data_IF_206525315113
#
_entry.id   IF_206525315113
#
_cell.length_a   1.000
_cell.length_b   1.000
_cell.length_c   1.000
_cell.angle_alpha   90.00
_cell.angle_beta   90.00
_cell.angle_gamma   90.00
#
_symmetry.space_group_name_H-M   'P 1'
#
loop_
_entity.id
_entity.type
_entity.pdbx_description
1 polymer ?
#
# COMPACT_ATOMS: atom_id res chain seq x y z
N UNK A 1 11.49 1.63 -13.98
CA UNK A 1 10.87 2.70 -14.19
C UNK A 1 10.66 4.42 -13.29
N UNK A 2 11.56 5.54 -13.51
CA UNK A 2 11.65 6.11 -12.48
C UNK A 2 10.49 6.47 -11.79
N UNK A 3 11.12 7.50 -10.51
CA UNK A 3 9.66 8.23 -9.87
C UNK A 3 9.39 9.52 -10.70
N UNK A 4 9.76 10.37 -11.68
CA UNK A 4 9.65 10.91 -12.81
C UNK A 4 8.86 10.04 -14.32
N UNK A 5 9.17 9.37 -14.47
CA UNK A 5 8.24 8.73 -15.47
C UNK A 5 7.17 8.05 -15.14
N UNK A 6 7.18 7.25 -13.66
CA UNK A 6 5.77 7.41 -12.98
C UNK A 6 4.80 8.68 -12.74
N UNK A 7 5.74 9.70 -12.19
CA UNK A 7 4.55 10.92 -12.19
C UNK A 7 4.00 11.56 -13.30
N UNK A 8 5.15 11.53 -14.92
CA UNK A 8 4.33 12.12 -15.63
C UNK A 8 3.26 11.04 -16.35
N UNK A 9 3.75 9.55 -16.34
CA UNK A 9 2.40 8.63 -16.65
C UNK A 9 1.16 9.00 -16.08
N UNK A 10 1.34 9.45 -14.96
CA UNK A 10 0.30 9.73 -13.70
C UNK A 10 -0.27 10.87 -14.05
N UNK A 11 0.43 11.56 -14.30
CA UNK A 11 -0.05 12.60 -14.93
C UNK A 11 -0.68 12.83 -16.27
N UNK A 12 -0.20 12.36 -17.19
CA UNK A 12 -0.92 12.26 -18.38
C UNK A 12 -2.14 11.19 -18.60
N UNK A 13 -2.27 10.22 -17.56
CA UNK A 13 -3.38 9.60 -17.78
C UNK A 13 -4.59 10.63 -17.05
N UNK A 14 -4.23 11.19 -15.61
CA UNK A 14 -5.45 12.57 -15.37
C UNK A 14 -6.12 13.20 -16.57
N UNK A 15 -5.07 14.13 -17.04
CA UNK A 15 -5.13 15.12 -17.94
C UNK A 15 -6.41 14.44 -19.26
N UNK A 16 -5.82 13.19 -20.01
CA UNK A 16 -7.30 12.52 -19.95
C UNK A 16 -7.97 12.56 -19.97
N UNK A 17 -8.14 11.48 -18.75
CA UNK A 17 -9.61 11.35 -18.27
C UNK A 17 -10.14 12.22 -17.64
N UNK A 18 -9.62 13.54 -17.03
CA UNK A 18 -10.24 14.09 -15.99
C UNK A 18 -10.27 15.66 -16.97
N UNK A 19 -9.41 16.02 -17.71
CA UNK A 19 -9.14 17.32 -18.27
C UNK A 19 -8.52 17.72 -17.28
N UNK A 20 -8.03 19.29 -17.57
CA UNK A 20 -7.33 20.36 -16.35
C UNK A 20 -5.86 20.29 -17.29
N UNK A 21 -5.10 20.66 -16.75
CA UNK A 21 -3.48 21.24 -17.20
C UNK A 21 -2.58 20.03 -16.26
N UNK A 22 -1.25 19.83 -17.08
CA UNK A 22 -0.65 18.88 -16.08
C UNK A 22 -0.01 19.37 -15.38
N UNK A 23 0.15 20.99 -15.37
CA UNK A 23 0.93 21.66 -13.99
C UNK A 23 -0.11 21.24 -12.84
N UNK A 24 -1.56 21.50 -12.93
CA UNK A 24 -2.27 21.78 -11.62
C UNK A 24 -2.28 20.02 -10.92
N UNK A 25 -2.61 18.68 -11.99
CA UNK A 25 -2.26 17.83 -11.56
C UNK A 25 -0.77 17.32 -10.82
N UNK A 26 0.02 18.11 -11.51
CA UNK A 26 1.87 17.45 -10.53
C UNK A 26 1.18 18.45 -9.14
N UNK A 27 0.96 19.50 -9.06
CA UNK A 27 0.55 20.20 -7.57
C UNK A 27 -0.33 18.82 -6.74
N UNK A 28 -1.37 18.57 -7.14
CA UNK A 28 -2.57 17.80 -6.57
C UNK A 28 -1.68 16.10 -6.28
N UNK A 29 -0.63 15.82 -7.01
CA UNK A 29 -0.31 14.81 -7.10
C UNK A 29 1.22 14.79 -6.09
N UNK A 30 1.92 15.76 -5.47
CA UNK A 30 2.89 16.40 -4.84
C UNK A 30 4.17 15.54 -5.51
N UNK A 31 5.40 15.34 -3.95
CA UNK A 31 6.27 14.48 -4.56
C UNK A 31 5.75 13.04 -4.72
N UNK A 32 5.71 12.74 -5.93
CA UNK A 32 6.47 11.55 -6.09
C UNK A 32 7.40 10.63 -5.53
N UNK A 33 7.40 9.90 -4.68
CA UNK A 33 8.89 9.11 -4.40
C UNK A 33 8.63 7.50 -4.35
N UNK A 34 9.09 6.97 -5.58
CA UNK A 34 9.46 5.33 -6.01
C UNK A 34 10.34 4.61 -5.09
N UNK A 35 9.32 3.80 -4.22
CA UNK A 35 10.84 3.34 -3.27
C UNK A 35 11.24 2.21 -3.63
N UNK A 36 12.81 2.38 -4.17
CA UNK A 36 12.83 0.76 -4.54
C UNK A 36 13.47 -0.04 -3.39
N UNK A 37 12.64 -1.31 -3.50
CA UNK A 37 12.63 -2.70 -2.43
C UNK A 37 13.69 -3.16 -2.42
N UNK A 38 14.95 -2.93 -2.69
CA UNK A 38 15.83 -3.79 -3.12
C UNK A 38 17.09 -2.49 -2.17
N UNK A 39 16.76 -1.28 -1.78
CA UNK A 39 18.00 0.12 -1.30
C UNK A 39 17.68 0.47 0.08
N UNK A 40 17.03 -0.12 0.54
CA UNK A 40 16.97 0.24 2.21
C UNK A 40 16.92 -1.45 3.54
N UNK A 41 17.31 -1.94 2.71
CA UNK A 41 17.63 -3.10 3.49
C UNK A 41 19.47 -2.90 3.70
N UNK A 42 18.71 -2.07 4.99
CA UNK A 42 20.00 -2.13 6.05
C UNK A 42 19.64 -2.56 7.50
N UNK A 43 18.21 -3.36 7.25
CA UNK A 43 18.09 -3.60 8.98
C UNK A 43 17.96 -5.29 8.69
N UNK A 44 18.83 -6.18 8.50
CA UNK A 44 19.04 -7.60 8.91
C UNK A 44 18.53 -8.42 8.23
N UNK A 45 18.68 -8.42 7.55
CA UNK A 45 18.06 -9.81 5.94
C UNK A 45 18.59 -11.31 6.49
N UNK A 46 19.38 -11.19 7.09
CA UNK A 46 20.40 -12.54 7.60
C UNK A 46 20.36 -13.62 8.71
N UNK A 47 19.90 -13.44 9.21
CA UNK A 47 19.92 -14.01 10.31
C UNK A 47 18.35 -14.95 10.62
N UNK A 48 17.07 -15.06 10.21
CA UNK A 48 16.20 -16.14 10.32
C UNK A 48 15.91 -17.12 9.42
N UNK A 49 17.21 -18.16 9.73
CA UNK A 49 17.61 -19.39 9.41
C UNK A 49 17.59 -19.91 10.65
N UNK A 50 16.44 -20.29 12.01
CA UNK A 50 16.42 -21.01 12.40
C UNK A 50 14.98 -21.15 13.20
N UNK A 51 13.99 -22.44 12.53
CA UNK A 51 12.70 -23.11 13.17
C UNK A 51 12.89 -22.78 15.22
N UNK A 52 11.96 -23.56 15.40
CA UNK A 52 10.34 -23.72 15.73
C UNK A 52 9.58 -23.11 16.73
N UNK A 53 8.37 -22.98 16.77
CA UNK A 53 7.88 -23.53 17.96
C UNK A 53 6.54 -22.25 17.69
N UNK A 54 5.34 -22.05 16.91
CA UNK A 54 4.34 -22.29 17.11
C UNK A 54 3.02 -22.85 15.99
N UNK A 55 1.90 -23.56 16.53
CA UNK A 55 1.89 -24.89 16.08
C UNK A 55 0.31 -24.86 15.01
N UNK A 56 0.38 -25.54 14.04
CA UNK A 56 -0.81 -25.72 13.26
C UNK A 56 -1.56 -24.67 12.36
N UNK A 57 -1.03 -24.94 11.58
CA UNK A 57 -1.29 -25.70 10.60
C UNK A 57 -2.41 -25.49 9.62
N UNK A 58 -2.92 -23.91 8.91
CA UNK A 58 -3.49 -24.12 7.71
C UNK A 58 -2.21 -23.65 6.91
N UNK A 59 -2.03 -25.11 5.95
CA UNK A 59 -1.22 -24.53 4.72
C UNK A 59 -2.07 -24.00 3.69
N UNK A 60 -2.12 -22.17 4.29
CA UNK A 60 -2.59 -21.47 3.49
C UNK A 60 -2.48 -21.53 1.86
N UNK A 61 -3.51 -21.73 1.39
CA UNK A 61 -3.95 -21.65 -0.33
C UNK A 61 -3.47 -20.60 -0.19
N UNK A 62 -2.49 -20.35 -1.26
CA UNK A 62 -2.66 -19.12 -2.50
C UNK A 62 -3.63 -19.03 -2.96
N UNK A 63 -4.29 -18.21 -2.30
CA UNK A 63 -5.59 -17.93 -2.86
C UNK A 63 -5.54 -17.40 -4.31
N UNK A 64 -6.08 -17.08 -5.57
CA UNK A 64 -5.81 -15.79 -6.73
C UNK A 64 -5.62 -14.45 -6.47
N UNK A 65 -4.17 -13.71 -6.71
CA UNK A 65 -3.85 -12.58 -6.35
C UNK A 65 -5.22 -11.57 -6.65
N UNK A 66 -5.67 -11.21 -5.15
CA UNK A 66 -6.51 -10.23 -5.02
C UNK A 66 -5.86 -8.64 -4.71
N UNK A 67 -6.44 -7.48 -5.03
CA UNK A 67 -6.49 -6.31 -3.82
C UNK A 67 -6.81 -6.61 -2.79
N UNK A 68 -5.43 -6.49 -1.79
CA UNK A 68 -6.08 -5.99 0.07
C UNK A 68 -5.26 -4.61 -0.23
N UNK A 69 -6.89 -4.09 1.04
CA UNK A 69 -6.40 -2.84 1.44
C UNK A 69 -6.06 -2.25 3.04
N UNK A 70 -5.25 -1.97 3.57
CA UNK A 70 -4.97 -1.73 4.99
C UNK A 70 -5.05 -0.07 5.31
N UNK A 71 -5.84 0.17 6.42
CA UNK A 71 -5.92 1.34 7.12
C UNK A 71 -5.01 0.60 8.58
N UNK A 72 -4.55 1.84 9.39
CA UNK A 72 -3.75 1.67 10.26
C UNK A 72 -4.12 3.67 11.53
N UNK A 73 -4.78 3.07 12.60
CA UNK A 73 -4.89 3.89 13.02
C UNK A 73 -3.79 3.86 14.77
N UNK A 74 -2.94 4.69 15.12
CA UNK A 74 -2.60 4.01 15.70
C UNK A 74 -1.35 5.07 17.32
N UNK A 75 -1.86 5.36 18.29
CA UNK A 75 -0.64 6.15 18.99
C UNK A 75 0.94 5.17 19.65
N UNK A 76 1.53 5.86 18.86
CA UNK A 76 2.76 4.96 19.15
C UNK A 76 4.20 6.05 20.19
N UNK A 77 3.94 5.77 21.39
CA UNK A 77 4.94 6.73 21.98
C UNK A 77 3.99 8.25 22.17
N UNK A 78 4.33 9.11 21.73
CA UNK A 78 4.11 10.62 21.46
C UNK A 78 3.12 10.85 20.75
N UNK A 79 3.67 9.94 19.34
CA UNK A 79 3.39 10.23 18.12
C UNK A 79 1.99 9.46 17.18
N UNK A 80 0.78 10.36 16.79
CA UNK A 80 -0.24 9.65 16.17
C UNK A 80 0.10 9.20 14.68
N UNK A 81 0.04 7.55 14.35
CA UNK A 81 0.83 7.24 13.24
C UNK A 81 -0.74 7.07 12.00
N UNK A 82 -0.87 7.37 11.34
CA UNK A 82 -2.01 6.82 9.82
C UNK A 82 -1.01 6.23 9.14
N UNK A 83 -1.68 5.18 8.66
CA UNK A 83 -1.52 4.66 7.49
C UNK A 83 -2.62 4.31 6.78
N UNK A 84 -2.07 4.20 5.02
CA UNK A 84 -3.50 3.86 3.95
C UNK A 84 -2.26 2.81 3.24
N UNK A 85 -2.58 1.40 2.90
CA UNK A 85 -1.51 0.98 2.14
C UNK A 85 -2.91 0.22 1.03
N UNK A 86 -2.54 0.07 0.02
CA UNK A 86 -2.99 -1.05 -0.74
C UNK A 86 -2.01 -1.99 -2.08
N UNK A 87 -2.18 -3.58 -1.71
CA UNK A 87 -1.43 -4.27 -2.39
C UNK A 87 -1.86 -5.76 -3.07
N UNK A 88 -1.42 -6.41 -4.17
CA UNK A 88 -1.74 -7.23 -4.78
C UNK A 88 -1.25 -8.62 -3.82
N UNK A 89 -2.08 -9.37 -3.33
CA UNK A 89 -1.65 -10.69 -2.21
C UNK A 89 -2.40 -11.90 -2.38
N UNK A 90 -2.49 -12.86 -2.21
CA UNK A 90 -2.62 -14.26 -2.20
C UNK A 90 -3.47 -14.61 -1.04
N UNK A 91 -4.10 -13.63 -0.37
CA UNK A 91 -4.17 -13.78 0.93
C UNK A 91 -4.13 -12.93 2.51
N UNK A 92 -4.56 -12.99 3.44
CA UNK A 92 -4.80 -11.86 4.47
C UNK A 92 -3.15 -12.27 5.12
N UNK A 93 -2.83 -13.31 5.45
CA UNK A 93 -1.75 -13.99 5.76
C UNK A 93 -0.55 -13.24 5.08
N UNK A 94 -0.52 -13.29 3.77
CA UNK A 94 0.85 -12.59 3.14
C UNK A 94 0.91 -11.06 3.46
N UNK A 95 -0.61 -10.38 3.34
CA UNK A 95 -0.40 -8.79 3.73
C UNK A 95 -0.06 -8.54 5.03
N UNK A 96 -0.90 -9.42 6.17
CA UNK A 96 -0.18 -8.99 7.73
C UNK A 96 1.53 -9.31 7.88
N UNK A 97 1.88 -10.56 7.40
CA UNK A 97 3.58 -10.66 6.85
C UNK A 97 3.87 -9.74 6.52
N UNK A 98 3.46 -9.04 5.28
CA UNK A 98 4.33 -7.88 4.90
C UNK A 98 4.07 -6.95 5.69
N UNK A 99 3.03 -6.89 6.02
CA UNK A 99 2.87 -5.18 7.23
C UNK A 99 3.60 -5.53 8.34
N UNK A 100 3.73 -6.70 9.02
CA UNK A 100 4.44 -6.70 10.09
C UNK A 100 5.85 -6.49 10.10
N UNK A 101 6.76 -7.27 8.39
CA UNK A 101 7.92 -6.52 8.18
C UNK A 101 7.62 -4.80 8.22
N UNK A 102 7.12 -4.39 7.47
CA UNK A 102 7.54 -2.74 7.16
C UNK A 102 7.04 -2.12 8.49
N UNK A 103 5.88 -2.07 8.97
CA UNK A 103 6.01 -1.46 10.67
C UNK A 103 5.52 -1.78 11.79
N UNK A 104 6.13 -3.37 11.82
CA UNK A 104 6.71 -3.91 13.00
C UNK A 104 5.34 -4.67 13.44
N UNK A 105 5.35 -5.33 14.79
CA UNK A 105 4.08 -6.04 15.08
C UNK A 105 3.08 -5.28 15.79
N UNK A 106 3.80 -4.34 16.55
CA UNK A 106 3.09 -3.33 17.20
C UNK A 106 1.39 -2.61 16.11
N UNK A 107 2.05 -2.05 14.86
CA UNK A 107 1.18 -1.49 14.39
C UNK A 107 0.52 -2.81 13.08
N UNK A 108 1.11 -4.08 12.80
CA UNK A 108 0.09 -4.96 12.33
C UNK A 108 -1.14 -5.24 12.72
N UNK A 109 -0.47 -5.55 14.44
CA UNK A 109 -1.78 -5.73 15.08
C UNK A 109 -2.70 -4.92 15.16
N UNK A 110 -2.72 -3.53 15.06
CA UNK A 110 -3.83 -2.55 14.82
C UNK A 110 -4.46 -2.40 13.31
N UNK A 111 -3.60 -3.09 12.42
CA UNK A 111 -3.90 -2.86 11.08
C UNK A 111 -5.52 -3.42 10.99
N UNK A 112 -6.44 -3.02 10.00
CA UNK A 112 -7.49 -3.26 9.55
C UNK A 112 -6.97 -3.76 8.09
N UNK A 113 -7.15 -4.92 7.46
CA UNK A 113 -6.98 -5.52 6.64
C UNK A 113 -8.57 -5.61 6.06
N UNK A 114 -8.57 -5.65 4.41
CA UNK A 114 -9.62 -5.65 3.83
C UNK A 114 -9.16 -6.54 2.47
N UNK A 115 -10.15 -7.24 1.78
CA UNK A 115 -10.11 -7.18 0.40
C UNK A 115 -10.58 -6.39 -0.58
N UNK A 116 -10.22 -6.01 -1.80
CA UNK A 116 -10.70 -5.02 -2.05
C UNK A 116 -10.48 -3.70 -2.06
N UNK A 117 -11.20 -2.47 -2.57
CA UNK A 117 -11.04 -1.21 -1.91
C UNK A 117 -12.05 -0.92 -1.47
N UNK A 118 -12.29 0.44 -0.57
CA UNK A 118 -13.63 1.07 -0.33
C UNK A 118 -13.56 2.53 0.08
N UNK A 119 -14.36 2.93 -1.07
CA UNK A 119 -13.89 4.58 -0.75
C UNK A 119 -14.43 4.85 0.38
N UNK A 120 -15.39 4.67 0.82
CA UNK A 120 -16.05 5.09 2.41
C UNK A 120 -15.43 4.90 3.68
N UNK A 121 -14.48 4.06 3.36
CA UNK A 121 -13.39 3.98 4.52
C UNK A 121 -12.75 5.24 5.24
N UNK A 122 -12.88 5.92 6.23
CA UNK A 122 -12.59 7.54 6.68
C UNK A 122 -11.18 7.65 6.33
N UNK A 123 -10.20 6.59 6.62
CA UNK A 123 -9.15 6.78 6.36
C UNK A 123 -8.67 6.69 4.40
N UNK A 124 -9.42 5.95 3.95
CA UNK A 124 -9.48 5.64 2.45
C UNK A 124 -9.84 6.98 1.72
N UNK A 125 -11.03 7.83 2.16
CA UNK A 125 -11.02 9.01 1.52
C UNK A 125 -10.57 10.09 2.19
N UNK A 126 -9.94 9.87 3.27
CA UNK A 126 -9.19 11.32 3.83
C UNK A 126 -7.87 11.27 3.06
N UNK A 127 -7.11 10.16 3.14
CA UNK A 127 -5.99 9.75 2.63
C UNK A 127 -5.31 9.75 1.22
N UNK A 128 -6.08 8.77 0.21
CA UNK A 128 -6.32 8.22 -1.02
C UNK A 128 -7.00 9.74 -1.91
N UNK A 129 -5.88 10.05 -3.17
CA UNK A 129 -6.53 10.88 -3.91
C UNK A 129 -7.65 10.30 -4.73
N UNK A 130 -8.53 10.86 -5.50
CA UNK A 130 -9.59 10.70 -6.25
C UNK A 130 -8.41 9.84 -7.48
N UNK A 131 -7.56 10.72 -8.06
CA UNK A 131 -7.10 10.07 -9.27
C UNK A 131 -6.50 8.35 -8.53
N UNK A 132 -5.91 8.17 -7.68
CA UNK A 132 -5.17 6.72 -7.10
C UNK A 132 -6.49 5.55 -6.55
N UNK A 133 -7.55 6.22 -6.23
CA UNK A 133 -8.98 5.52 -6.19
C UNK A 133 -9.20 4.90 -6.80
N UNK A 134 -9.23 5.97 -8.02
CA UNK A 134 -9.32 5.10 -9.66
C UNK A 134 -8.54 3.95 -10.00
N UNK A 135 -6.97 4.12 -9.99
CA UNK A 135 -6.24 3.26 -10.19
C UNK A 135 -6.55 1.71 -8.81
N UNK A 136 -7.06 2.00 -7.66
CA UNK A 136 -7.27 1.01 -6.87
C UNK A 136 -8.56 0.02 -6.89
N UNK A 137 -9.58 0.50 -7.74
CA UNK A 137 -10.73 0.14 -8.32
C UNK A 137 -10.28 -0.59 -9.30
N UNK A 138 -9.77 -0.01 -10.73
CA UNK A 138 -9.02 -1.07 -11.62
C UNK A 138 -8.23 -2.08 -11.14
N UNK A 139 -7.72 -2.06 -10.25
CA UNK A 139 -6.93 -2.95 -10.05
C UNK A 139 -7.50 -3.61 -9.06
N UNK A 140 -8.34 -3.82 -8.55
CA UNK A 140 -9.27 -4.64 -7.53
C UNK A 140 -10.19 -5.53 -9.30
N UNK A 141 -10.82 -4.81 -9.78
CA UNK A 141 -11.70 -5.59 -10.86
C UNK A 141 -10.76 -6.02 -11.89
N UNK A 142 -9.71 -6.08 -12.13
CA UNK A 142 -8.88 -6.93 -13.36
C UNK A 142 -7.35 -6.93 -12.68
N UNK A 143 -7.03 -7.82 -11.70
CA UNK A 143 -6.08 -8.44 -10.84
C UNK A 143 -4.90 -8.63 -11.86
N UNK A 144 -5.04 -9.12 -12.98
CA UNK A 144 -4.12 -9.58 -14.19
C UNK A 144 -3.53 -8.32 -14.76
N UNK A 145 -4.17 -7.51 -14.73
CA UNK A 145 -3.87 -6.17 -15.30
C UNK A 145 -2.40 -5.41 -15.07
N UNK A 146 -1.35 -4.98 -16.38
CA UNK A 146 -0.52 -4.55 -15.68
C UNK A 146 -0.15 -3.02 -14.68
N UNK A 147 -1.41 -2.83 -14.44
CA UNK A 147 -1.76 -1.66 -13.11
C UNK A 147 -1.57 -2.29 -11.70
N UNK A 148 -2.22 -3.71 -11.93
CA UNK A 148 -2.00 -4.73 -10.73
C UNK A 148 -1.20 -5.27 -10.17
N UNK A 149 -0.11 -5.56 -11.55
CA UNK A 149 1.10 -6.18 -11.58
C UNK A 149 2.21 -5.73 -10.20
N UNK A 150 2.69 -5.80 -9.54
CA UNK A 150 3.65 -5.31 -8.50
C UNK A 150 2.75 -4.37 -7.86
N UNK A 151 1.48 -3.90 -7.58
CA UNK A 151 1.02 -2.69 -6.86
C UNK A 151 1.06 -2.58 -5.81
N UNK A 152 1.80 -1.70 -5.26
CA UNK A 152 2.39 -1.78 -3.62
C UNK A 152 2.31 -0.13 -3.09
N UNK A 153 0.97 0.16 -2.95
CA UNK A 153 0.63 1.53 -2.65
C UNK A 153 0.77 2.27 -1.01
N UNK A 154 1.14 3.13 -0.66
CA UNK A 154 1.11 3.45 0.45
C UNK A 154 0.94 4.55 0.81
N UNK A 155 0.61 5.18 1.40
CA UNK A 155 0.71 7.21 2.31
C UNK A 155 0.49 6.35 3.65
N UNK A 156 1.31 7.08 4.60
CA UNK A 156 1.33 7.63 6.01
C UNK A 156 1.81 8.87 6.27
N UNK A 157 1.14 8.95 7.33
CA UNK A 157 1.03 10.51 8.09
C UNK A 157 1.46 10.05 9.87
N UNK A 158 2.02 10.95 9.90
CA UNK A 158 2.77 11.39 11.34
C UNK A 158 2.87 12.39 12.25
N UNK A 159 1.56 12.39 13.33
CA UNK A 159 1.41 13.69 14.09
C UNK A 159 2.53 13.83 15.29
N UNK A 160 3.00 14.62 15.09
CA UNK A 160 4.07 15.11 16.32
C UNK A 160 2.49 15.22 17.76
N UNK A 161 2.71 15.13 18.68
CA UNK A 161 1.51 15.37 20.10
C UNK A 161 2.29 17.01 19.91
#
# INVERSE_FOLDING_TARGET
MTASQLRDFLVTALVNQNGGSPRRWRIALGPVQLRDPITEADCDLSLARRSPEYGQGDSGKCGDPELYTCTISALVGSQHVQVFAAMIASGHVEVRSRLRRRYGPLLEDEAIVRAGFDWSEPLACAMVSDAMAHVLEMAAEEQSSPIAAGLDFQIEQRFAA
#
